data_IF_924080280044
#
_entry.id   IF_924080280044
#
_cell.length_a   1.000
_cell.length_b   1.000
_cell.length_c   1.000
_cell.angle_alpha   90.00
_cell.angle_beta   90.00
_cell.angle_gamma   90.00
#
_symmetry.space_group_name_H-M   'P 1'
#
loop_
_entity.id
_entity.type
_entity.pdbx_description
1 polymer ?
#
# COMPACT_ATOMS: atom_id res chain seq x y z
N UNK A 1 -18.36 45.83 -28.50
CA UNK A 1 -16.82 45.57 -29.12
C UNK A 1 -16.35 44.44 -28.16
N UNK A 2 -16.31 43.04 -28.63
CA UNK A 2 -15.69 41.87 -28.65
C UNK A 2 -14.53 41.95 -28.86
N UNK A 3 -13.64 41.08 -28.31
CA UNK A 3 -12.83 40.05 -28.50
C UNK A 3 -11.61 40.33 -27.81
N UNK A 4 -10.18 39.89 -27.13
CA UNK A 4 -10.08 38.27 -26.58
C UNK A 4 -8.71 38.51 -25.30
N UNK A 5 -9.24 37.44 -24.72
CA UNK A 5 -7.66 36.75 -24.28
C UNK A 5 -8.02 35.60 -23.92
N UNK A 6 -7.91 34.29 -24.70
CA UNK A 6 -7.05 32.99 -24.61
C UNK A 6 -6.65 32.96 -23.19
N UNK A 7 -7.06 31.88 -22.40
CA UNK A 7 -6.09 30.82 -21.26
C UNK A 7 -5.67 30.38 -21.88
N UNK A 8 -4.32 30.26 -22.02
CA UNK A 8 -3.59 29.32 -22.44
C UNK A 8 -3.26 27.98 -21.66
N UNK A 9 -3.96 26.83 -21.78
CA UNK A 9 -3.81 25.54 -21.03
C UNK A 9 -1.92 25.04 -21.35
N UNK A 10 -0.91 25.67 -20.79
CA UNK A 10 -0.29 24.66 -21.05
C UNK A 10 0.14 23.26 -21.20
N UNK A 11 0.08 22.72 -21.58
CA UNK A 11 -0.02 21.26 -22.07
C UNK A 11 1.45 21.42 -21.62
N UNK A 12 1.95 20.42 -20.58
CA UNK A 12 2.93 19.79 -20.20
C UNK A 12 3.19 18.65 -20.82
N UNK A 13 4.60 18.83 -22.14
CA UNK A 13 4.79 17.55 -22.66
C UNK A 13 5.51 16.21 -21.60
N UNK A 14 5.08 15.71 -21.30
CA UNK A 14 5.50 14.59 -20.53
C UNK A 14 6.33 13.70 -21.52
N UNK A 15 7.54 13.78 -20.76
CA UNK A 15 8.65 13.28 -21.45
C UNK A 15 8.78 11.61 -20.90
N UNK A 16 7.78 10.78 -22.31
CA UNK A 16 7.14 9.50 -22.32
C UNK A 16 9.06 8.84 -22.11
N UNK A 17 9.62 8.25 -21.16
CA UNK A 17 10.84 7.42 -21.20
C UNK A 17 10.46 6.56 -22.07
N UNK A 18 10.93 6.35 -23.82
CA UNK A 18 10.90 5.41 -24.46
C UNK A 18 11.50 3.51 -23.61
N UNK A 19 10.53 2.61 -24.01
CA UNK A 19 11.36 1.56 -23.64
C UNK A 19 11.84 1.37 -24.88
N UNK A 20 12.45 0.33 -25.08
CA UNK A 20 12.73 -0.63 -26.43
C UNK A 20 11.68 -1.85 -26.62
N UNK A 21 10.85 -1.90 -27.45
CA UNK A 21 10.10 -2.91 -27.63
C UNK A 21 10.63 -4.17 -28.00
N UNK A 22 10.26 -5.51 -26.99
CA UNK A 22 11.05 -6.99 -27.07
C UNK A 22 9.83 -7.49 -27.20
N UNK A 23 9.69 -8.33 -27.88
CA UNK A 23 8.46 -8.91 -28.46
C UNK A 23 9.02 -10.81 -27.79
N UNK A 24 8.21 -10.73 -26.77
CA UNK A 24 7.66 -12.86 -26.58
C UNK A 24 9.34 -13.45 -26.05
N UNK A 25 8.89 -13.47 -24.57
CA UNK A 25 9.18 -14.74 -23.66
C UNK A 25 9.06 -15.21 -22.83
N UNK A 26 7.88 -15.87 -23.09
CA UNK A 26 8.00 -17.14 -21.54
C UNK A 26 7.15 -16.21 -20.18
N UNK A 27 6.17 -16.26 -19.54
CA UNK A 27 5.61 -16.52 -18.06
C UNK A 27 6.52 -17.08 -17.23
N UNK A 28 7.80 -16.23 -16.39
CA UNK A 28 8.42 -17.17 -15.07
C UNK A 28 8.46 -16.48 -14.23
N UNK A 29 7.40 -16.94 -12.92
CA UNK A 29 7.47 -16.66 -11.50
C UNK A 29 7.78 -14.65 -11.06
N UNK A 30 6.59 -14.40 -11.13
CA UNK A 30 6.93 -12.83 -10.44
C UNK A 30 7.53 -12.99 -9.21
N UNK A 31 8.89 -12.81 -8.88
CA UNK A 31 9.40 -12.89 -7.99
C UNK A 31 9.12 -11.34 -7.29
N UNK A 32 8.09 -10.84 -6.21
CA UNK A 32 8.47 -9.59 -6.16
C UNK A 32 9.98 -9.08 -5.45
N UNK A 33 10.44 -8.41 -6.24
CA UNK A 33 10.89 -7.20 -6.15
C UNK A 33 10.79 -6.78 -5.33
N UNK A 34 11.49 -5.98 -3.49
CA UNK A 34 11.13 -4.98 -3.16
C UNK A 34 12.05 -4.04 -4.24
N UNK A 35 11.35 -3.30 -4.15
CA UNK A 35 12.32 -1.53 -4.77
C UNK A 35 12.53 -1.31 -3.41
N UNK A 36 13.28 -1.65 -2.75
CA UNK A 36 14.12 -0.52 -1.89
C UNK A 36 15.02 -0.42 -2.90
N UNK A 37 14.61 0.94 -3.13
CA UNK A 37 14.90 2.02 -4.02
C UNK A 37 16.36 2.61 -2.75
N UNK A 38 17.44 2.52 -3.14
CA UNK A 38 18.03 2.98 -1.65
C UNK A 38 17.65 4.29 -1.36
N UNK A 39 16.69 4.07 0.06
CA UNK A 39 16.56 5.44 0.44
C UNK A 39 17.81 6.53 0.75
N UNK A 40 18.92 5.96 1.28
CA UNK A 40 20.04 7.12 0.93
C UNK A 40 20.35 7.85 -0.03
N UNK A 41 20.12 7.23 -1.15
CA UNK A 41 20.52 7.86 -2.28
C UNK A 41 19.23 9.05 -2.77
N UNK A 42 18.46 9.07 -2.13
CA UNK A 42 17.18 10.15 -2.50
C UNK A 42 17.12 11.47 -1.86
N UNK A 43 17.84 11.49 -0.70
CA UNK A 43 18.27 11.82 0.64
C UNK A 43 19.25 13.42 0.35
N UNK A 44 18.88 14.29 -0.84
CA UNK A 44 19.96 15.41 -0.89
C UNK A 44 19.58 16.20 0.24
N UNK A 45 20.59 16.95 0.73
CA UNK A 45 20.59 18.06 1.53
C UNK A 45 19.64 19.47 1.90
N UNK A 46 19.24 19.34 0.54
CA UNK A 46 17.96 20.42 0.24
C UNK A 46 16.83 19.88 0.59
N UNK A 47 16.21 18.15 0.25
CA UNK A 47 15.50 17.74 0.16
C UNK A 47 15.20 17.39 1.36
N UNK A 48 16.06 17.32 2.45
CA UNK A 48 16.24 17.25 4.01
C UNK A 48 15.42 18.09 4.67
N UNK A 49 16.27 19.16 4.57
CA UNK A 49 15.61 20.75 4.87
C UNK A 49 14.39 20.74 4.70
N UNK A 50 14.26 20.44 3.27
CA UNK A 50 12.86 20.93 2.83
C UNK A 50 11.61 20.26 3.89
N UNK A 51 11.84 18.53 3.60
CA UNK A 51 11.10 17.87 3.96
C UNK A 51 10.98 18.32 5.78
N UNK A 52 11.67 18.66 6.43
CA UNK A 52 11.52 19.28 8.01
C UNK A 52 11.07 20.29 8.11
N UNK A 53 10.91 21.21 7.27
CA UNK A 53 10.11 22.89 7.49
C UNK A 53 9.17 21.96 6.59
N UNK A 54 8.81 21.27 6.16
CA UNK A 54 7.09 20.87 5.88
C UNK A 54 6.52 20.01 7.43
N UNK A 55 7.33 18.97 7.77
CA UNK A 55 6.73 17.98 9.15
C UNK A 55 6.97 19.41 10.11
N UNK A 56 7.33 20.61 10.02
CA UNK A 56 7.17 21.32 11.07
C UNK A 56 5.70 22.38 11.37
N UNK A 57 5.94 22.93 9.68
CA UNK A 57 4.20 23.19 9.71
C UNK A 57 3.31 22.20 9.69
N UNK A 58 3.35 21.11 9.24
CA UNK A 58 2.38 20.03 9.70
C UNK A 58 1.67 19.84 11.02
N UNK A 59 2.84 19.76 12.22
CA UNK A 59 2.48 19.96 13.29
C UNK A 59 1.73 20.90 14.09
N UNK A 60 1.95 22.45 13.41
CA UNK A 60 1.43 23.28 13.85
C UNK A 60 -0.26 22.81 13.19
N UNK A 61 -0.70 22.28 12.70
CA UNK A 61 -2.09 22.45 12.00
C UNK A 61 -3.14 21.61 12.68
N UNK A 62 -3.78 21.53 12.55
CA UNK A 62 -5.13 20.84 13.26
C UNK A 62 -5.61 19.83 12.32
N UNK A 63 -5.72 18.60 12.85
CA UNK A 63 -6.03 17.10 12.05
C UNK A 63 -6.82 17.63 10.86
N UNK A 64 -7.96 18.13 10.78
CA UNK A 64 -8.69 18.38 9.76
C UNK A 64 -8.03 18.88 8.40
N UNK A 65 -7.07 20.13 8.77
CA UNK A 65 -5.32 20.72 8.31
C UNK A 65 -5.15 19.61 7.20
N UNK A 66 -4.38 18.90 8.59
CA UNK A 66 -3.19 17.64 8.27
C UNK A 66 -4.04 17.15 7.15
N UNK A 67 -5.12 16.06 7.24
CA UNK A 67 -6.01 15.67 6.22
C UNK A 67 -5.62 16.17 4.96
N UNK A 68 -6.15 17.23 4.80
CA UNK A 68 -6.82 18.12 3.12
C UNK A 68 -5.22 18.46 2.69
N UNK A 69 -4.17 18.51 3.44
CA UNK A 69 -2.76 18.88 2.66
C UNK A 69 -2.15 17.51 2.61
N UNK A 70 -2.71 16.21 3.04
CA UNK A 70 -2.14 14.95 2.90
C UNK A 70 -3.43 14.73 1.22
N UNK A 71 -4.12 15.11 0.95
CA UNK A 71 -5.12 14.64 -0.06
C UNK A 71 -4.30 15.61 -0.82
N UNK A 72 -4.06 16.80 -0.76
CA UNK A 72 -3.41 17.42 -2.09
C UNK A 72 -2.67 16.98 -2.44
N UNK A 73 -1.07 16.34 -1.39
CA UNK A 73 0.57 16.07 -2.08
C UNK A 73 -0.63 14.54 -2.94
N UNK A 74 -1.48 13.92 -2.49
CA UNK A 74 -1.71 12.25 -2.64
C UNK A 74 -2.44 12.73 -4.14
N UNK A 75 -3.50 13.54 -4.18
CA UNK A 75 -3.55 14.07 -5.88
C UNK A 75 -3.06 14.40 -6.66
N UNK A 76 -1.36 14.86 -6.36
CA UNK A 76 -0.64 15.03 -7.48
C UNK A 76 0.32 13.62 -7.84
N UNK A 77 0.41 13.03 -7.30
CA UNK A 77 1.57 11.55 -7.19
C UNK A 77 0.26 11.02 -8.08
N UNK A 78 1.14 9.35 -8.82
CA UNK A 78 1.23 8.92 -9.77
C UNK A 78 0.26 7.97 -9.22
N UNK A 79 0.08 6.28 -10.04
CA UNK A 79 -1.04 5.77 -9.31
C UNK A 79 0.54 4.53 -9.23
N UNK A 80 1.41 4.04 -9.40
CA UNK A 80 2.68 3.37 -8.59
C UNK A 80 3.08 4.09 -7.48
N UNK A 81 3.45 5.38 -6.99
CA UNK A 81 2.84 6.19 -6.07
C UNK A 81 1.98 5.68 -4.98
N UNK A 82 0.96 6.22 -5.07
CA UNK A 82 -0.55 5.25 -4.13
C UNK A 82 0.01 4.31 -4.17
N UNK A 83 0.33 3.16 -4.69
CA UNK A 83 0.44 1.72 -4.33
C UNK A 83 1.51 1.89 -3.24
N UNK A 84 2.46 2.27 -3.77
CA UNK A 84 3.67 2.53 -2.41
C UNK A 84 2.89 3.15 -1.30
N UNK A 85 2.31 4.31 -1.19
CA UNK A 85 2.04 4.92 0.29
C UNK A 85 0.87 3.78 0.61
N UNK A 86 -0.28 3.27 0.06
CA UNK A 86 -1.19 2.35 0.43
C UNK A 86 -0.33 0.85 0.64
N UNK A 87 0.79 0.49 0.70
CA UNK A 87 1.39 -0.42 1.02
C UNK A 87 1.90 0.15 2.80
N UNK A 88 2.50 1.04 2.79
CA UNK A 88 2.91 1.84 4.05
C UNK A 88 1.84 1.70 5.08
N UNK A 89 0.62 2.71 4.66
CA UNK A 89 -0.88 2.63 5.77
C UNK A 89 -1.21 1.40 6.30
N UNK A 90 -1.40 0.36 4.98
CA UNK A 90 -1.76 -0.73 5.57
C UNK A 90 -1.29 -1.32 7.30
N UNK A 91 -0.18 -1.24 7.34
CA UNK A 91 0.14 -1.99 8.76
C UNK A 91 -0.57 -0.81 9.54
N UNK A 92 -0.72 0.57 9.09
CA UNK A 92 -1.57 1.52 10.04
C UNK A 92 -3.11 0.82 10.57
N UNK A 93 -4.12 0.86 9.66
CA UNK A 93 -5.10 0.92 9.57
C UNK A 93 -5.67 -0.85 9.42
N UNK A 94 -4.77 -1.67 9.36
CA UNK A 94 -5.38 -3.05 8.92
C UNK A 94 -4.79 -3.68 10.27
N UNK A 95 -5.52 -4.39 10.86
CA UNK A 95 -5.39 -5.22 12.31
C UNK A 95 -5.26 -6.84 11.52
N UNK A 96 -4.23 -7.39 11.01
CA UNK A 96 -4.06 -8.85 10.95
C UNK A 96 -4.46 -9.85 12.28
N UNK A 97 -6.14 -10.12 12.64
CA UNK A 97 -6.16 -10.87 13.66
C UNK A 97 -6.04 -11.98 13.84
N UNK A 98 -5.52 -12.52 12.91
CA UNK A 98 -5.43 -13.95 12.69
C UNK A 98 -3.77 -14.10 12.83
N UNK A 99 -3.18 -13.56 12.54
CA UNK A 99 -1.83 -13.34 12.73
C UNK A 99 -1.05 -12.90 14.15
N UNK A 100 -2.29 -11.73 14.86
CA UNK A 100 -1.97 -10.91 16.00
C UNK A 100 -2.07 -12.14 17.22
N UNK A 101 -3.41 -12.85 17.04
CA UNK A 101 -3.47 -13.66 18.40
C UNK A 101 -2.91 -14.66 18.37
N UNK A 102 -2.55 -15.42 17.67
CA UNK A 102 -1.67 -16.66 18.11
C UNK A 102 -0.07 -16.26 18.79
N UNK A 103 0.19 -15.06 17.63
CA UNK A 103 1.19 -14.41 18.82
C UNK A 103 0.96 -14.08 20.46
N UNK A 104 0.52 -13.85 20.76
CA UNK A 104 -0.35 -13.60 22.01
C UNK A 104 -0.74 -14.52 22.82
N UNK A 105 -0.91 -15.87 22.36
CA UNK A 105 -0.78 -16.91 22.92
C UNK A 105 -2.68 -17.60 22.78
N UNK A 106 -3.20 -16.76 21.92
CA UNK A 106 -4.99 -16.51 21.35
C UNK A 106 -5.18 -17.46 20.77
N UNK A 107 -4.24 -18.53 20.28
CA UNK A 107 -4.48 -19.05 18.91
C UNK A 107 -6.00 -19.92 18.89
N UNK A 108 -6.87 -20.24 20.32
CA UNK A 108 -8.32 -20.54 20.31
C UNK A 108 -9.22 -19.52 20.01
N UNK A 109 -9.08 -18.24 19.88
CA UNK A 109 -9.28 -17.21 19.36
C UNK A 109 -9.38 -16.89 17.88
N UNK A 110 -8.18 -16.97 17.53
CA UNK A 110 -8.52 -16.93 16.22
C UNK A 110 -8.74 -18.70 15.21
N UNK A 111 -8.89 -19.34 15.68
CA UNK A 111 -9.86 -20.25 15.49
C UNK A 111 -11.34 -20.20 15.41
N UNK A 112 -11.66 -19.99 16.43
CA UNK A 112 -12.92 -19.38 16.63
C UNK A 112 -13.24 -18.65 15.11
N UNK A 113 -12.49 -17.78 15.36
CA UNK A 113 -13.05 -16.68 14.30
C UNK A 113 -13.09 -17.16 12.39
N UNK A 114 -12.16 -18.68 12.68
CA UNK A 114 -12.00 -18.99 10.99
C UNK A 114 -12.69 -19.89 11.10
N UNK A 115 -13.70 -20.41 12.32
CA UNK A 115 -14.54 -21.53 12.44
C UNK A 115 -16.13 -20.66 11.97
N UNK A 116 -16.25 -19.86 11.94
CA UNK A 116 -17.46 -19.15 11.13
C UNK A 116 -17.22 -19.06 9.89
N UNK A 117 -16.20 -18.95 9.04
CA UNK A 117 -16.79 -19.26 7.44
C UNK A 117 -17.00 -20.14 6.95
N UNK A 118 -17.45 -20.06 5.79
CA UNK A 118 -18.07 -21.41 5.03
C UNK A 118 -16.90 -22.01 4.45
N UNK A 119 -17.09 -23.48 3.94
CA UNK A 119 -15.68 -23.69 3.49
C UNK A 119 -15.53 -23.76 1.90
N UNK A 120 -15.73 -22.39 1.02
CA UNK A 120 -15.48 -22.03 0.25
C UNK A 120 -14.46 -20.54 0.88
N UNK A 121 -14.97 -19.57 1.92
CA UNK A 121 -14.35 -19.15 2.49
C UNK A 121 -12.93 -19.28 3.59
N UNK A 122 -13.20 -20.42 4.18
CA UNK A 122 -12.48 -20.98 4.16
C UNK A 122 -10.85 -21.62 3.65
N UNK A 123 -11.26 -21.92 2.20
CA UNK A 123 -10.31 -22.50 1.63
C UNK A 123 -9.76 -20.78 0.77
N UNK A 124 -10.14 -19.91 1.12
CA UNK A 124 -9.38 -18.66 0.24
C UNK A 124 -8.78 -18.16 1.76
N UNK A 125 -9.23 -18.37 3.12
CA UNK A 125 -8.82 -18.16 4.00
C UNK A 125 -7.47 -18.50 4.08
N UNK A 126 -7.35 -19.76 3.95
CA UNK A 126 -5.47 -20.91 3.62
C UNK A 126 -4.84 -20.22 2.55
N UNK A 127 -5.42 -19.38 1.72
CA UNK A 127 -4.73 -18.68 0.31
C UNK A 127 -3.85 -17.10 1.22
N UNK A 128 -4.57 -16.69 1.78
CA UNK A 128 -3.82 -15.32 2.53
C UNK A 128 -2.54 -15.08 2.78
N UNK A 129 -1.80 -16.08 3.78
CA UNK A 129 -0.63 -16.20 3.96
C UNK A 129 -0.14 -17.47 4.86
N UNK A 130 1.31 -17.84 4.59
CA UNK A 130 1.51 -18.72 5.55
C UNK A 130 1.19 -19.19 7.25
N UNK A 131 0.44 -18.13 8.23
CA UNK A 131 -0.05 -18.18 9.43
C UNK A 131 -1.01 -18.60 9.32
N UNK A 132 -2.13 -17.83 8.27
CA UNK A 132 -3.47 -18.06 7.86
C UNK A 132 -3.80 -19.69 8.15
N UNK A 133 -2.90 -20.10 6.87
CA UNK A 133 -2.69 -21.42 6.49
C UNK A 133 -2.56 -22.54 7.94
N UNK A 134 -1.60 -21.97 8.63
CA UNK A 134 -1.29 -22.70 10.11
C UNK A 134 -2.26 -22.68 10.95
N UNK A 135 -2.72 -21.40 11.03
CA UNK A 135 -4.08 -21.76 12.19
C UNK A 135 -5.13 -22.79 11.56
N UNK A 136 -5.46 -22.57 10.01
CA UNK A 136 -6.36 -23.45 9.56
C UNK A 136 -6.43 -25.28 10.01
N UNK A 137 -4.71 -25.23 9.50
CA UNK A 137 -4.48 -27.00 9.38
C UNK A 137 -3.65 -27.13 11.22
N UNK A 138 -3.50 -26.38 11.66
CA UNK A 138 -3.12 -26.60 13.10
C UNK A 138 -4.59 -26.60 14.22
N UNK A 139 -5.62 -25.85 14.02
CA UNK A 139 -6.71 -26.10 14.52
C UNK A 139 -7.91 -26.94 14.22
N UNK A 140 -7.60 -27.91 12.33
CA UNK A 140 -8.04 -28.86 12.40
C UNK A 140 -9.41 -28.44 11.71
N UNK A 141 -9.18 -26.62 11.12
CA UNK A 141 -11.24 -26.72 11.26
C UNK A 141 -11.75 -27.42 10.02
N UNK A 142 -11.13 -27.75 9.17
CA UNK A 142 -11.88 -28.86 8.32
C UNK A 142 -12.33 -29.97 8.89
N UNK A 143 -12.18 -30.13 10.15
CA UNK A 143 -13.18 -31.68 10.65
C UNK A 143 -14.68 -31.03 10.97
N UNK A 144 -14.96 -29.65 11.38
CA UNK A 144 -15.81 -28.87 11.31
C UNK A 144 -16.72 -28.82 10.17
N UNK A 145 -16.31 -29.07 9.02
CA UNK A 145 -16.78 -28.98 7.45
C UNK A 145 -17.38 -30.13 7.13
#
# INVERSE_FOLDING_TARGET
MSELTETGFQETNMETCSLPDDSDKKIESTQLIPSIINKELMESEDFVRDRDLCIKYFENWCEGQQVIFVEHLLSRMCHYQHGQINAFLKPMLQRDFISALPAKGLDHIAENILAYLDAKSLCAAELVCKEWYRVVSEGNLWKAH
#
